data_IF_938493843546
#
_entry.id   IF_938493843546
#
_cell.length_a   1.000
_cell.length_b   1.000
_cell.length_c   1.000
_cell.angle_alpha   90.00
_cell.angle_beta   90.00
_cell.angle_gamma   90.00
#
_symmetry.space_group_name_H-M   'P 1'
#
loop_
_entity.id
_entity.type
_entity.pdbx_description
1 polymer ?
#
# COMPACT_ATOMS: atom_id res chain seq x y z
N UNK A 1 -2.60 11.50 26.23
CA UNK A 1 -2.04 11.09 25.09
C UNK A 1 -0.55 11.65 25.04
N UNK A 2 0.59 10.82 24.73
CA UNK A 2 1.93 11.50 24.69
C UNK A 2 2.82 11.61 23.39
N UNK A 3 2.84 13.03 22.96
CA UNK A 3 3.36 13.71 21.65
C UNK A 3 4.54 13.03 21.58
N UNK A 4 5.36 11.89 20.32
CA UNK A 4 6.25 12.24 19.94
C UNK A 4 6.99 13.08 19.02
N UNK A 5 8.23 13.32 18.63
CA UNK A 5 8.79 14.33 17.38
C UNK A 5 8.84 13.49 16.36
N UNK A 6 8.56 13.62 15.24
CA UNK A 6 9.36 12.99 13.80
C UNK A 6 10.07 12.49 14.00
N UNK A 7 11.55 13.59 14.02
CA UNK A 7 12.78 12.88 14.04
C UNK A 7 12.99 11.55 15.10
N UNK A 8 12.21 11.88 16.17
CA UNK A 8 12.53 10.72 17.56
C UNK A 8 11.96 9.90 17.41
N UNK A 9 10.54 9.85 16.66
CA UNK A 9 9.54 8.38 15.99
C UNK A 9 10.79 7.35 15.21
N UNK A 10 11.19 7.97 13.90
CA UNK A 10 11.92 7.75 12.70
C UNK A 10 13.44 7.13 13.13
N UNK A 11 13.85 7.75 14.43
CA UNK A 11 14.89 6.86 14.74
C UNK A 11 14.54 5.63 15.63
N UNK A 12 13.56 5.99 16.49
CA UNK A 12 13.36 4.67 17.41
C UNK A 12 12.96 3.60 16.42
N UNK A 13 11.80 4.04 15.56
CA UNK A 13 11.24 3.11 14.43
C UNK A 13 12.01 2.27 13.35
N UNK A 14 13.85 3.06 13.13
CA UNK A 14 14.71 2.27 12.73
C UNK A 14 15.85 1.48 13.59
N UNK A 15 15.90 1.72 14.71
CA UNK A 15 16.56 1.30 15.63
C UNK A 15 15.95 -0.36 15.70
N UNK A 16 14.53 -0.23 16.25
CA UNK A 16 13.66 -1.62 16.19
C UNK A 16 14.03 -2.13 14.55
N UNK A 17 13.74 -2.02 13.78
CA UNK A 17 14.07 -3.04 12.20
C UNK A 17 15.61 -3.12 12.27
N UNK A 18 16.42 -2.57 12.70
CA UNK A 18 18.00 -2.95 12.51
C UNK A 18 18.26 -4.18 13.58
N UNK A 19 17.36 -3.55 15.16
CA UNK A 19 17.82 -5.04 15.90
C UNK A 19 16.79 -6.12 15.47
N UNK A 20 15.75 -5.92 14.57
CA UNK A 20 15.71 -7.39 14.01
C UNK A 20 16.10 -7.63 12.81
N UNK A 21 17.04 -7.16 11.85
CA UNK A 21 18.11 -7.61 11.24
C UNK A 21 17.85 -7.01 10.01
N UNK A 22 17.09 -5.72 9.96
CA UNK A 22 17.50 -5.03 8.58
C UNK A 22 18.47 -4.33 8.30
N UNK A 23 19.17 -3.91 7.52
CA UNK A 23 20.58 -3.13 7.33
C UNK A 23 19.65 -1.95 7.18
N UNK A 24 20.53 -1.08 8.14
CA UNK A 24 20.09 0.58 8.48
C UNK A 24 19.35 1.50 7.23
N UNK A 25 20.27 0.99 6.26
CA UNK A 25 19.46 2.13 4.84
C UNK A 25 18.45 1.60 4.66
N UNK A 26 17.69 -0.07 4.60
CA UNK A 26 16.31 -0.54 4.44
C UNK A 26 15.61 0.21 5.69
N UNK A 27 16.30 -0.23 6.65
CA UNK A 27 15.13 0.69 7.67
C UNK A 27 14.77 2.01 7.85
N UNK A 28 15.53 3.06 7.53
CA UNK A 28 15.58 3.93 7.94
C UNK A 28 14.09 5.00 6.99
N UNK A 29 14.38 3.98 5.81
CA UNK A 29 13.04 4.91 4.56
C UNK A 29 12.08 3.75 5.00
N UNK A 30 11.53 3.06 4.98
CA UNK A 30 10.75 2.06 6.20
C UNK A 30 10.14 2.96 7.03
N UNK A 31 11.15 3.35 8.13
CA UNK A 31 10.80 3.99 9.55
C UNK A 31 9.98 5.60 9.12
N UNK A 32 10.74 5.88 8.01
CA UNK A 32 10.62 7.36 7.88
C UNK A 32 8.96 7.55 6.69
N UNK A 33 8.47 6.39 6.12
CA UNK A 33 7.34 6.26 5.35
C UNK A 33 6.73 6.07 6.66
N UNK A 34 6.69 5.42 7.21
CA UNK A 34 5.55 4.74 8.37
C UNK A 34 5.13 6.33 9.53
N UNK A 35 6.75 6.96 9.86
CA UNK A 35 6.15 8.31 10.87
C UNK A 35 5.32 9.58 9.77
N UNK A 36 5.92 9.67 8.32
CA UNK A 36 5.10 10.27 7.67
C UNK A 36 3.68 10.04 7.63
N UNK A 37 3.58 8.85 7.96
CA UNK A 37 1.81 8.16 7.18
C UNK A 37 1.19 9.01 8.96
N UNK A 38 2.09 8.73 9.97
CA UNK A 38 1.20 9.20 10.91
C UNK A 38 1.14 10.87 11.06
N UNK A 39 2.08 11.82 10.69
CA UNK A 39 2.17 12.60 10.40
C UNK A 39 0.69 13.51 9.37
N UNK A 40 0.83 12.81 8.42
CA UNK A 40 -0.56 12.68 7.32
C UNK A 40 -2.23 12.23 7.71
N UNK A 41 -1.94 11.86 9.25
CA UNK A 41 -3.42 11.48 9.75
C UNK A 41 -3.70 10.05 9.25
N UNK A 42 -2.76 9.31 8.67
CA UNK A 42 -3.16 7.99 7.95
C UNK A 42 -2.38 6.69 8.90
N UNK A 43 -3.07 6.57 9.99
CA UNK A 43 -2.37 5.84 10.71
C UNK A 43 -2.69 4.33 10.63
N UNK A 44 -3.49 4.14 9.93
CA UNK A 44 -3.46 2.42 9.17
C UNK A 44 -2.27 2.08 8.13
N UNK A 45 -1.63 2.98 8.26
CA UNK A 45 0.11 2.68 6.93
C UNK A 45 1.12 3.53 8.03
N UNK A 46 1.10 3.90 9.55
CA UNK A 46 2.32 4.46 10.11
C UNK A 46 2.67 3.42 11.38
N UNK A 47 2.91 3.64 11.99
CA UNK A 47 3.81 2.94 13.35
C UNK A 47 3.57 1.72 13.92
N UNK A 48 1.74 1.83 13.77
CA UNK A 48 0.88 0.53 13.65
C UNK A 48 0.96 -1.20 13.04
N UNK A 49 1.81 -0.41 12.14
CA UNK A 49 2.42 -1.69 11.13
C UNK A 49 3.56 -2.16 11.50
N UNK A 50 4.46 -1.92 12.50
CA UNK A 50 5.62 -2.11 13.16
C UNK A 50 5.89 -3.82 13.74
N UNK A 51 4.89 -3.98 14.59
CA UNK A 51 4.44 -5.33 14.98
C UNK A 51 3.71 -6.37 13.84
N UNK A 52 3.16 -5.67 12.59
CA UNK A 52 3.26 -6.77 11.89
C UNK A 52 4.54 -7.04 11.11
N UNK A 53 4.85 -5.85 10.89
CA UNK A 53 6.89 -6.22 10.03
C UNK A 53 7.23 -7.24 10.40
N UNK A 54 7.22 -6.57 11.91
CA UNK A 54 8.45 -7.44 12.69
C UNK A 54 7.77 -9.52 12.93
N UNK A 55 6.91 -9.73 12.75
CA UNK A 55 6.16 -10.89 12.55
C UNK A 55 6.27 -11.60 11.44
N UNK A 56 6.53 -10.70 10.44
CA UNK A 56 6.01 -11.16 8.90
C UNK A 56 7.86 -11.36 8.45
N UNK A 57 8.78 -10.55 9.21
CA UNK A 57 10.36 -10.75 9.46
C UNK A 57 10.55 -11.83 10.26
N UNK A 58 9.66 -12.22 11.25
CA UNK A 58 10.17 -13.73 11.84
C UNK A 58 9.68 -14.83 10.81
N UNK A 59 8.62 -14.64 10.43
CA UNK A 59 8.00 -15.61 9.63
C UNK A 59 8.91 -16.61 8.32
N UNK A 60 9.49 -15.09 8.46
CA UNK A 60 10.45 -15.23 6.79
C UNK A 60 9.58 -14.83 5.48
N UNK A 61 8.51 -13.81 5.72
CA UNK A 61 7.45 -13.42 4.89
C UNK A 61 8.10 -12.46 4.49
N UNK A 62 8.78 -11.33 4.94
CA UNK A 62 9.68 -10.90 4.89
C UNK A 62 10.98 -10.74 5.04
N UNK A 63 11.85 -10.50 3.80
CA UNK A 63 13.64 -10.60 3.72
C UNK A 63 13.95 -9.15 3.60
N UNK A 64 14.02 -9.45 5.20
CA UNK A 64 14.95 -7.64 5.98
C UNK A 64 15.95 -7.16 5.22
N UNK A 65 16.75 -7.84 4.19
CA UNK A 65 18.05 -7.56 3.92
C UNK A 65 17.86 -7.68 2.35
N UNK A 66 16.88 -7.96 1.75
CA UNK A 66 16.66 -8.24 0.30
C UNK A 66 16.32 -6.84 -0.70
N UNK A 67 17.09 -6.64 -1.76
CA UNK A 67 17.34 -5.36 -2.56
C UNK A 67 16.43 -5.74 -3.93
N UNK A 68 16.25 -4.79 -4.39
CA UNK A 68 15.18 -4.59 -5.63
C UNK A 68 16.06 -4.49 -6.85
N UNK A 69 15.74 -5.30 -7.45
CA UNK A 69 16.43 -5.85 -8.85
C UNK A 69 15.95 -5.03 -10.25
N UNK A 70 16.36 -4.54 -11.50
CA UNK A 70 15.46 -4.84 -12.93
C UNK A 70 15.71 -5.83 -13.54
N UNK A 71 14.66 -6.90 -13.59
CA UNK A 71 14.64 -7.63 -14.50
C UNK A 71 14.51 -7.56 -15.63
N UNK A 72 13.66 -6.94 -16.50
CA UNK A 72 13.57 -6.02 -17.74
C UNK A 72 13.18 -4.76 -17.76
N UNK A 73 13.93 -4.08 -19.04
CA UNK A 73 14.11 -2.78 -18.92
C UNK A 73 13.93 -2.26 -20.55
N UNK A 74 13.42 -1.36 -21.20
CA UNK A 74 13.32 -0.25 -21.70
C UNK A 74 13.77 0.60 -21.71
N UNK A 75 14.01 1.71 -22.98
CA UNK A 75 13.86 3.40 -22.75
C UNK A 75 12.81 4.15 -21.47
N UNK A 76 11.62 3.17 -21.37
CA UNK A 76 10.58 3.80 -21.02
C UNK A 76 10.01 2.77 -19.82
N UNK A 77 10.09 1.78 -19.78
CA UNK A 77 9.57 0.26 -19.34
C UNK A 77 10.69 -0.03 -18.38
N UNK A 78 10.13 -0.93 -17.11
CA UNK A 78 11.04 -2.03 -16.74
C UNK A 78 10.59 -2.70 -15.39
N UNK A 79 10.50 -3.52 -15.56
CA UNK A 79 10.39 -4.88 -14.53
C UNK A 79 11.38 -4.30 -13.20
N UNK A 80 10.39 -4.15 -11.91
CA UNK A 80 11.56 -4.38 -10.63
C UNK A 80 10.84 -5.38 -9.54
N UNK A 81 12.03 -6.66 -9.74
CA UNK A 81 11.59 -7.44 -8.69
C UNK A 81 11.80 -6.99 -7.14
N UNK A 82 11.34 -7.34 -6.15
CA UNK A 82 11.44 -6.58 -4.56
C UNK A 82 12.08 -7.87 -4.07
N UNK A 83 12.23 -9.12 -4.07
CA UNK A 83 12.79 -10.39 -3.81
C UNK A 83 12.41 -10.18 -2.42
N UNK A 84 10.81 -10.15 -1.84
CA UNK A 84 10.49 -10.55 -1.01
C UNK A 84 10.92 -9.41 0.45
N UNK A 85 10.92 -8.22 -0.70
CA UNK A 85 11.87 -7.30 0.47
C UNK A 85 10.54 -6.47 1.35
N UNK A 86 10.96 -5.17 1.74
CA UNK A 86 10.26 -4.11 2.32
C UNK A 86 9.58 -3.80 1.19
N UNK A 87 8.24 -3.88 0.65
CA UNK A 87 7.80 -3.57 -0.30
C UNK A 87 7.78 -1.66 -0.56
N UNK A 88 7.86 -0.85 1.08
CA UNK A 88 8.09 0.25 0.95
C UNK A 88 9.68 0.86 0.37
N UNK A 89 10.98 -0.15 0.29
CA UNK A 89 11.80 0.15 0.23
C UNK A 89 12.17 -0.52 -1.43
N UNK A 90 10.98 -1.15 -1.89
CA UNK A 90 11.52 -1.27 -3.22
C UNK A 90 10.23 -0.73 -4.09
N UNK A 91 9.24 -0.11 -3.48
CA UNK A 91 8.72 0.57 -4.64
C UNK A 91 9.32 2.01 -4.60
N UNK A 92 10.15 2.76 -3.52
CA UNK A 92 11.01 4.06 -3.75
C UNK A 92 12.00 3.75 -5.00
N UNK A 93 12.57 2.00 -4.88
CA UNK A 93 13.67 2.06 -5.97
C UNK A 93 13.04 2.21 -7.37
N UNK A 94 11.94 1.20 -7.41
CA UNK A 94 10.69 1.44 -9.02
C UNK A 94 10.33 2.94 -9.17
N UNK A 95 10.13 3.83 -7.90
CA UNK A 95 9.55 4.99 -8.58
C UNK A 95 10.78 5.77 -8.89
N UNK A 96 12.35 5.93 -8.38
CA UNK A 96 13.54 6.81 -8.51
C UNK A 96 13.57 6.20 -9.85
N UNK A 97 13.76 4.89 -10.59
CA UNK A 97 13.78 4.57 -11.73
C UNK A 97 12.71 5.08 -12.89
N UNK A 98 11.46 4.84 -12.17
CA UNK A 98 10.76 5.52 -13.44
C UNK A 98 10.63 7.37 -13.09
N UNK A 99 11.11 7.73 -12.53
CA UNK A 99 11.35 8.70 -12.33
C UNK A 99 12.32 9.53 -13.34
N UNK A 100 13.45 8.92 -13.40
CA UNK A 100 14.97 9.29 -14.50
C UNK A 100 14.16 8.89 -15.67
N UNK A 101 13.47 7.70 -15.84
CA UNK A 101 13.49 7.41 -17.27
C UNK A 101 12.11 8.13 -17.89
N UNK A 102 11.26 8.68 -16.79
CA UNK A 102 10.15 9.95 -17.09
C UNK A 102 11.16 11.19 -17.70
N UNK A 103 11.99 11.72 -17.11
CA UNK A 103 12.73 13.01 -17.32
C UNK A 103 13.61 12.76 -18.51
N UNK A 104 13.92 11.65 -18.59
CA UNK A 104 14.90 11.26 -20.14
C UNK A 104 13.74 11.31 -21.30
N UNK A 105 12.62 10.43 -21.06
CA UNK A 105 11.45 10.05 -22.18
C UNK A 105 10.27 10.64 -22.12
N UNK A 106 10.01 11.94 -21.34
CA UNK A 106 8.65 12.01 -21.15
C UNK A 106 7.53 11.66 -20.47
N UNK A 107 7.60 10.05 -20.70
CA UNK A 107 6.66 9.25 -19.97
C UNK A 107 7.87 7.95 -19.52
N UNK A 108 7.06 7.00 -18.51
CA UNK A 108 7.87 5.62 -18.17
C UNK A 108 6.66 4.95 -17.61
N UNK A 109 6.59 3.77 -17.72
CA UNK A 109 5.83 2.71 -16.61
C UNK A 109 6.98 1.69 -16.56
N UNK A 110 7.07 1.62 -14.94
CA UNK A 110 7.91 0.86 -14.09
C UNK A 110 7.04 0.04 -13.10
N UNK A 111 6.94 -1.58 -13.11
CA UNK A 111 6.34 -2.48 -12.43
C UNK A 111 6.82 -2.71 -11.57
N UNK A 112 6.43 -2.71 -10.15
CA UNK A 112 7.05 -3.70 -9.25
C UNK A 112 6.46 -5.01 -8.65
N UNK A 113 7.12 -6.43 -8.82
CA UNK A 113 7.27 -7.30 -8.24
C UNK A 113 7.65 -8.11 -6.97
N UNK A 114 7.20 -9.11 -6.22
CA UNK A 114 7.57 -9.53 -5.31
C UNK A 114 7.91 -8.62 -4.48
N UNK A 115 7.30 -7.32 -3.86
CA UNK A 115 7.66 -6.70 -2.79
C UNK A 115 6.79 -7.36 -1.61
N UNK A 116 6.84 -6.73 -0.55
CA UNK A 116 5.73 -6.70 0.44
C UNK A 116 4.78 -5.78 0.52
N UNK A 117 4.10 -5.37 1.29
CA UNK A 117 3.12 -4.24 1.97
C UNK A 117 4.06 -2.64 1.16
N UNK A 118 3.48 -1.76 0.50
CA UNK A 118 3.90 -0.77 -0.06
C UNK A 118 3.77 0.84 1.07
N UNK A 119 2.83 0.25 1.79
CA UNK A 119 2.83 1.43 2.69
C UNK A 119 1.80 2.68 2.48
N UNK A 120 1.81 3.51 2.51
CA UNK A 120 1.16 4.75 2.22
C UNK A 120 1.59 5.24 0.55
N UNK A 121 0.73 5.21 -0.18
CA UNK A 121 0.90 5.09 -1.48
C UNK A 121 0.98 6.54 -2.17
N UNK A 122 0.41 7.67 -0.96
CA UNK A 122 0.38 9.06 -1.59
C UNK A 122 2.14 9.33 -1.17
N UNK A 123 2.96 8.78 -0.62
CA UNK A 123 4.28 9.53 0.44
C UNK A 123 5.09 8.93 -1.37
N UNK A 124 4.87 8.01 -1.92
CA UNK A 124 5.74 8.10 -3.54
C UNK A 124 4.98 9.14 -4.48
N UNK A 125 3.91 9.56 -4.36
CA UNK A 125 3.27 10.47 -5.37
C UNK A 125 3.76 11.28 -4.99
N UNK A 126 3.96 12.09 -3.81
CA UNK A 126 4.99 13.12 -3.29
C UNK A 126 6.49 13.43 -3.40
N UNK A 127 7.37 12.26 -3.59
CA UNK A 127 8.61 12.41 -3.84
C UNK A 127 8.59 12.62 -5.33
N UNK A 128 8.14 12.08 -6.07
CA UNK A 128 7.77 11.77 -7.72
C UNK A 128 7.52 13.82 -8.27
N UNK A 129 6.62 14.23 -7.35
CA UNK A 129 5.89 15.71 -7.67
C UNK A 129 6.55 16.63 -7.53
N UNK A 130 7.45 16.69 -5.64
CA UNK A 130 8.49 16.94 -5.75
C UNK A 130 9.74 17.21 -6.71
N UNK A 131 10.16 16.41 -7.98
CA UNK A 131 10.95 15.89 -8.67
C UNK A 131 10.58 16.72 -9.99
N UNK A 132 8.60 17.51 -10.08
CA UNK A 132 8.12 17.38 -11.59
C UNK A 132 7.34 16.52 -12.27
N UNK A 133 7.43 15.65 -11.69
CA UNK A 133 6.87 13.94 -12.34
C UNK A 133 5.38 14.17 -11.83
N UNK A 134 4.31 14.05 -12.91
CA UNK A 134 3.12 13.73 -13.04
C UNK A 134 2.63 11.83 -12.24
N UNK A 135 2.69 11.51 -11.30
CA UNK A 135 2.43 10.31 -11.29
C UNK A 135 0.77 9.49 -11.50
N UNK A 136 0.85 8.10 -12.37
CA UNK A 136 -0.03 7.58 -11.32
C UNK A 136 0.15 6.04 -10.91
N UNK A 137 -0.03 6.30 -9.44
CA UNK A 137 0.27 4.77 -9.00
C UNK A 137 -0.61 4.09 -8.60
N UNK A 138 0.07 2.58 -8.80
CA UNK A 138 -1.73 1.94 -8.54
C UNK A 138 -1.53 0.27 -7.79
N UNK A 139 -2.05 -0.67 -7.03
CA UNK A 139 -1.81 -1.22 -6.46
C UNK A 139 -2.49 -2.34 -6.11
N UNK A 140 -2.59 -3.91 -6.78
CA UNK A 140 -3.40 -4.33 -6.46
C UNK A 140 -2.58 -5.79 -7.20
N UNK A 141 -2.95 -7.16 -7.67
CA UNK A 141 -2.06 -8.44 -7.91
C UNK A 141 -2.46 -9.25 -6.68
N UNK A 142 -3.75 -9.18 -5.76
CA UNK A 142 -4.04 -10.07 -4.98
C UNK A 142 -5.19 -11.17 -5.52
N UNK A 143 -6.05 -10.47 -6.57
CA UNK A 143 -6.60 -12.15 -7.13
C UNK A 143 -6.13 -13.31 -7.30
N UNK A 144 -7.21 -14.44 -6.48
CA UNK A 144 -7.07 -15.28 -6.70
C UNK A 144 -5.67 -15.84 -5.22
N UNK A 145 -5.51 -14.90 -4.14
CA UNK A 145 -4.68 -15.23 -3.04
C UNK A 145 -5.98 -14.99 -2.10
N UNK A 146 -6.21 -16.14 -1.33
CA UNK A 146 -7.63 -15.91 -0.27
C UNK A 146 -6.74 -14.52 1.29
N UNK A 147 -5.54 -14.85 1.33
CA UNK A 147 -5.67 -14.17 2.34
C UNK A 147 -5.59 -12.51 2.54
N UNK A 148 -5.49 -12.32 1.42
CA UNK A 148 -5.84 -10.97 0.97
C UNK A 148 -7.16 -10.04 0.08
N UNK A 149 -8.19 -11.15 -0.12
CA UNK A 149 -9.33 -11.25 -0.59
C UNK A 149 -9.97 -10.42 0.83
N UNK A 150 -10.74 -9.07 0.27
CA UNK A 150 -11.33 -8.37 1.10
C UNK A 150 -12.22 -7.60 1.38
N UNK A 151 -12.61 -7.18 -0.26
CA UNK A 151 -13.84 -6.81 -1.01
C UNK A 151 -14.40 -7.39 -1.85
N UNK A 152 -15.75 -6.81 -1.70
CA UNK A 152 -17.14 -7.71 -2.87
C UNK A 152 -16.70 -6.78 -4.15
N UNK A 153 -17.34 -7.82 -5.29
CA UNK A 153 -17.36 -6.95 -6.53
C UNK A 153 -18.72 -6.12 -6.14
N UNK A 154 -18.92 -5.41 -6.85
CA UNK A 154 -20.14 -4.60 -6.73
C UNK A 154 -21.61 -5.32 -6.82
N UNK A 155 -22.47 -5.85 -6.29
CA UNK A 155 -23.42 -6.76 -6.34
C UNK A 155 -23.47 -7.57 -5.70
N UNK A 156 -21.82 -8.58 -5.82
CA UNK A 156 -21.75 -9.65 -4.79
C UNK A 156 -21.30 -9.56 -3.25
N UNK A 157 -21.65 -10.68 -2.68
CA UNK A 157 -21.01 -10.82 -1.40
C UNK A 157 -19.85 -11.87 -0.83
N UNK A 158 -19.10 -11.77 -1.60
CA UNK A 158 -18.14 -12.63 -1.14
C UNK A 158 -16.76 -11.94 -1.70
N UNK A 159 -15.57 -11.94 -0.54
CA UNK A 159 -14.24 -12.01 -1.04
C UNK A 159 -13.57 -12.05 -2.28
N UNK A 160 -13.12 -11.10 -3.67
CA UNK A 160 -12.78 -11.71 -4.56
C UNK A 160 -11.76 -10.51 -4.66
N UNK A 161 -12.04 -9.68 -4.69
CA UNK A 161 -10.79 -8.16 -4.71
C UNK A 161 -10.16 -8.01 -3.47
N UNK A 162 -9.03 -7.16 -3.59
CA UNK A 162 -8.13 -6.37 -2.62
C UNK A 162 -8.75 -5.02 -2.30
N UNK A 163 -8.48 -4.26 -1.80
CA UNK A 163 -8.51 -2.85 -1.44
C UNK A 163 -7.56 -1.72 -2.55
N UNK A 164 -6.71 -2.19 -3.57
CA UNK A 164 -6.82 -2.06 -4.47
C UNK A 164 -6.23 -0.12 -4.51
N UNK A 165 -5.47 -0.03 -3.98
CA UNK A 165 -5.22 1.69 -4.10
C UNK A 165 -4.82 2.20 -5.82
N UNK A 166 -5.73 3.71 -5.65
CA UNK A 166 -5.16 3.99 -6.80
C UNK A 166 -4.52 5.82 -6.02
N UNK A 167 -3.39 6.56 -6.86
CA UNK A 167 -2.84 7.30 -6.11
C UNK A 167 -2.50 8.24 -7.49
N UNK A 168 -2.80 9.66 -7.22
CA UNK A 168 -2.34 10.43 -8.64
C UNK A 168 -1.25 11.67 -7.70
N UNK A 169 -0.58 12.52 -8.28
CA UNK A 169 0.55 13.17 -7.87
C UNK A 169 0.48 13.85 -8.77
N UNK A 170 0.65 15.34 -8.63
CA UNK A 170 0.66 16.68 -9.79
C UNK A 170 1.66 17.34 -8.83
N UNK A 171 2.23 17.98 -9.94
CA UNK A 171 3.96 19.46 -9.11
C UNK A 171 2.82 20.48 -9.10
N UNK A 172 3.24 21.32 -8.52
CA UNK A 172 2.45 22.53 -7.94
C UNK A 172 3.64 23.75 -7.96
N UNK A 173 4.55 23.65 -8.87
CA UNK A 173 6.06 24.38 -8.60
C UNK A 173 6.24 24.73 -6.88
N UNK A 174 5.93 25.99 -6.94
CA UNK A 174 6.45 26.43 -5.22
C UNK A 174 5.52 26.14 -4.56
N UNK A 175 4.79 25.56 -4.73
CA UNK A 175 4.00 25.08 -3.19
C UNK A 175 3.54 23.45 -3.51
N UNK A 176 2.62 23.57 -2.41
CA UNK A 176 3.02 21.91 -1.84
C UNK A 176 1.89 21.23 -3.15
N UNK A 177 2.54 19.80 -3.17
CA UNK A 177 1.82 18.87 -4.50
C UNK A 177 0.73 18.43 -4.21
N UNK A 178 -0.12 18.73 -5.41
CA UNK A 178 -1.74 17.99 -5.13
C UNK A 178 -2.01 16.76 -5.70
N UNK A 179 -2.21 15.60 -4.21
CA UNK A 179 -1.87 14.45 -4.50
C UNK A 179 -3.26 13.81 -3.90
N UNK A 180 -3.99 12.98 -4.40
CA UNK A 180 -5.18 11.55 -4.66
C UNK A 180 -4.55 10.74 -4.27
N UNK A 181 -5.15 10.24 -3.16
CA UNK A 181 -4.49 9.16 -2.37
C UNK A 181 -5.72 8.07 -1.90
N UNK A 182 -5.89 7.08 -2.38
CA UNK A 182 -7.03 6.36 -2.16
C UNK A 182 -7.62 5.19 -2.39
N UNK A 183 -8.11 4.42 -1.50
CA UNK A 183 -8.60 2.94 -1.54
C UNK A 183 -9.68 2.60 -2.57
N UNK A 184 -9.96 1.73 -3.35
CA UNK A 184 -11.63 1.59 -4.08
C UNK A 184 -12.11 0.97 -3.36
N UNK A 185 -11.99 0.59 -2.16
CA UNK A 185 -12.62 0.28 -1.08
C UNK A 185 -13.77 1.29 -0.29
N UNK A 186 -14.66 0.66 0.43
CA UNK A 186 -15.15 2.18 1.31
C UNK A 186 -14.18 2.05 2.63
N UNK A 187 -13.79 1.47 2.75
CA UNK A 187 -12.61 1.55 4.00
C UNK A 187 -11.36 0.56 3.33
N UNK A 188 -10.48 0.77 4.78
CA UNK A 188 -9.32 0.03 4.69
C UNK A 188 -9.43 -0.84 5.85
N UNK A 189 -8.74 -2.21 5.58
CA UNK A 189 -8.45 -2.77 6.74
C UNK A 189 -7.89 -2.73 8.07
N UNK A 190 -6.96 -1.79 7.84
CA UNK A 190 -6.55 -1.73 9.41
C UNK A 190 -7.57 -0.38 9.85
N UNK A 191 -8.04 0.68 9.17
CA UNK A 191 -9.38 1.30 9.90
C UNK A 191 -10.54 0.17 10.49
N UNK A 192 -10.46 -0.56 9.92
CA UNK A 192 -11.79 -1.88 10.62
C UNK A 192 -11.13 -2.21 11.72
N UNK A 193 -9.59 -2.86 11.99
CA UNK A 193 -9.02 -3.08 12.92
C UNK A 193 -9.08 -2.47 14.13
N UNK A 194 -8.99 -0.66 14.07
CA UNK A 194 -8.74 0.35 14.33
C UNK A 194 -10.54 0.13 15.66
N UNK A 195 -11.10 -0.30 14.61
CA UNK A 195 -13.02 0.53 15.43
C UNK A 195 -13.13 -0.92 15.92
N UNK A 196 -12.57 -2.07 15.75
CA UNK A 196 -12.87 -3.45 16.57
C UNK A 196 -12.21 -2.77 17.75
N UNK A 197 -10.56 -2.88 17.62
CA UNK A 197 -9.96 -2.69 18.79
C UNK A 197 -10.45 -1.01 19.60
N UNK A 198 -11.07 -0.13 19.48
CA UNK A 198 -12.01 0.86 20.39
C UNK A 198 -12.92 0.55 20.69
N UNK A 199 -14.10 -0.76 20.06
CA UNK A 199 -14.95 -1.12 20.76
C UNK A 199 -16.60 -0.16 19.95
N UNK A 200 -15.68 0.50 18.76
CA UNK A 200 -16.84 1.20 18.13
C UNK A 200 -17.46 1.17 16.60
N UNK A 201 -18.66 1.43 16.71
CA UNK A 201 -19.29 0.88 15.39
C UNK A 201 -19.43 1.77 14.60
N UNK A 202 -18.85 1.30 12.80
CA UNK A 202 -18.11 1.48 11.65
C UNK A 202 -19.45 2.75 11.29
N UNK A 203 -19.03 3.08 10.54
CA UNK A 203 -20.07 3.84 9.77
C UNK A 203 -20.60 3.05 8.22
N UNK A 204 -22.26 3.61 8.24
CA UNK A 204 -22.99 2.50 7.43
C UNK A 204 -22.59 2.34 6.00
N UNK A 205 -22.47 1.27 5.31
CA UNK A 205 -22.00 0.94 4.00
C UNK A 205 -20.88 0.26 3.85
N UNK A 206 -20.00 -0.12 4.54
CA UNK A 206 -18.46 0.12 4.58
C UNK A 206 -18.31 -1.58 4.49
N UNK A 207 -19.66 -2.31 5.09
CA UNK A 207 -19.35 -3.78 4.83
C UNK A 207 -20.21 -4.50 5.12
N UNK A 208 -20.26 -5.86 4.52
CA UNK A 208 -21.42 -6.67 4.73
C UNK A 208 -20.96 -7.85 6.09
N UNK A 209 -21.93 -8.55 6.50
CA UNK A 209 -21.56 -10.13 7.31
C UNK A 209 -21.36 -11.51 6.57
N UNK A 210 -21.59 -11.97 7.07
CA UNK A 210 -21.24 -12.99 6.22
C UNK A 210 -22.50 -13.97 5.75
N UNK A 211 -23.68 -13.37 5.83
CA UNK A 211 -25.02 -13.41 5.64
C UNK A 211 -25.54 -12.77 4.18
N UNK A 212 -23.89 -11.81 3.75
CA UNK A 212 -24.64 -10.68 2.96
C UNK A 212 -25.47 -9.78 2.92
N UNK A 213 -25.53 -9.28 4.81
CA UNK A 213 -26.34 -8.38 4.84
C UNK A 213 -25.42 -6.72 5.66
N UNK A 214 -26.45 -5.64 5.29
CA UNK A 214 -25.43 -4.59 6.04
C UNK A 214 -24.92 -4.76 7.32
N UNK A 215 -23.43 -4.33 7.61
CA UNK A 215 -23.44 -4.28 9.27
C UNK A 215 -22.26 -3.20 9.16
N UNK A 216 -22.65 -2.83 10.52
CA UNK A 216 -21.60 -1.57 11.55
C UNK A 216 -21.06 -2.12 12.34
N UNK A 217 -20.94 -3.41 12.72
CA UNK A 217 -20.09 -4.16 13.79
C UNK A 217 -18.98 -4.58 13.38
N UNK A 218 -17.74 -4.21 13.78
CA UNK A 218 -16.54 -4.58 13.09
C UNK A 218 -16.35 -5.99 13.31
N UNK A 219 -16.61 -6.75 14.29
CA UNK A 219 -16.56 -7.73 14.38
C UNK A 219 -16.96 -8.75 13.29
N UNK A 220 -18.20 -8.12 12.43
CA UNK A 220 -19.15 -9.10 11.32
C UNK A 220 -17.75 -9.31 9.88
N UNK A 221 -16.55 -8.32 10.08
CA UNK A 221 -15.97 -8.21 9.02
C UNK A 221 -14.86 -9.79 9.21
N UNK A 222 -14.41 -10.24 10.69
CA UNK A 222 -13.66 -10.98 10.97
C UNK A 222 -14.54 -12.29 11.18
N UNK A 223 -15.40 -11.97 11.13
CA UNK A 223 -16.38 -13.29 11.11
C UNK A 223 -17.02 -13.93 10.02
N UNK A 224 -16.26 -13.59 8.41
CA UNK A 224 -16.39 -14.18 7.60
C UNK A 224 -17.31 -12.91 6.40
N UNK A 225 -17.41 -11.81 6.86
CA UNK A 225 -17.99 -10.44 6.29
C UNK A 225 -17.07 -10.20 5.30
N UNK A 226 -17.17 -8.88 4.67
CA UNK A 226 -16.70 -8.34 3.67
C UNK A 226 -16.57 -6.74 3.46
N UNK A 227 -15.75 -6.26 2.83
CA UNK A 227 -15.65 -4.61 2.68
C UNK A 227 -16.59 -4.81 1.27
N UNK A 228 -16.65 -3.42 1.39
CA UNK A 228 -18.07 -3.37 -0.08
C UNK A 228 -17.12 -1.69 -0.69
N UNK A 229 -16.91 -2.19 -2.00
CA UNK A 229 -16.23 -1.20 -2.99
C UNK A 229 -16.87 0.44 -2.28
N UNK A 230 -15.88 1.65 -2.65
CA UNK A 230 -16.13 2.81 -2.94
C UNK A 230 -17.28 3.29 -3.42
N UNK A 231 -18.56 4.05 -3.39
CA UNK A 231 -19.29 4.37 -4.29
C UNK A 231 -20.04 3.31 -5.44
N UNK A 232 -20.03 2.21 -4.70
CA UNK A 232 -20.32 1.42 -5.82
C UNK A 232 -19.48 0.61 -7.03
N UNK A 233 -20.39 0.66 -8.22
CA UNK A 233 -19.97 0.16 -9.31
C UNK A 233 -18.66 1.28 -9.64
N UNK A 234 -18.62 2.25 -9.25
CA UNK A 234 -17.69 3.38 -9.91
C UNK A 234 -16.42 2.95 -9.40
N UNK A 235 -16.11 2.77 -7.68
CA UNK A 235 -15.25 1.61 -6.98
C UNK A 235 -14.70 0.52 -7.20
N UNK A 236 -15.94 -0.62 -7.55
CA UNK A 236 -15.57 -1.45 -8.53
C UNK A 236 -14.51 -1.63 -9.37
N UNK A 237 -15.58 -0.58 -10.49
CA UNK A 237 -14.85 -0.60 -11.46
C UNK A 237 -12.70 -0.13 -10.89
N UNK A 238 -13.10 0.96 -10.73
CA UNK A 238 -11.75 0.94 -10.40
C UNK A 238 -10.85 0.28 -9.80
N UNK A 239 -11.27 -0.46 -8.91
CA UNK A 239 -10.59 -1.81 -8.49
C UNK A 239 -10.21 -2.58 -9.20
N UNK A 240 -10.67 -2.66 -10.26
CA UNK A 240 -10.65 -3.63 -11.35
C UNK A 240 -9.69 -3.15 -12.08
N UNK A 241 -9.69 -1.76 -12.60
CA UNK A 241 -8.31 -1.38 -13.28
C UNK A 241 -7.62 -1.60 -12.62
N UNK A 242 -7.24 -1.14 -11.76
CA UNK A 242 -6.38 -1.57 -10.48
C UNK A 242 -5.39 -2.75 -10.85
N UNK A 243 -6.18 -4.25 -10.92
CA UNK A 243 -6.11 -5.38 -10.74
C UNK A 243 -5.59 -5.47 -12.19
N UNK A 244 -6.29 -4.90 -12.95
CA UNK A 244 -5.30 -5.23 -14.75
C UNK A 244 -4.18 -4.43 -14.81
N UNK A 245 -4.31 -2.99 -14.16
CA UNK A 245 -2.58 -2.36 -14.40
C UNK A 245 -1.33 -3.10 -13.46
N UNK A 246 -1.82 -4.07 -12.81
CA UNK A 246 -0.65 -4.26 -11.49
C UNK A 246 -0.80 -5.90 -12.12
N UNK A 247 -1.87 -6.68 -11.04
CA UNK A 247 -1.45 -8.89 -11.54
C UNK A 247 -1.60 -9.04 -12.71
N UNK A 248 -2.61 -8.54 -13.42
CA UNK A 248 -2.88 -8.99 -14.80
C UNK A 248 -1.69 -8.41 -15.86
N UNK A 249 -1.29 -7.32 -15.85
CA UNK A 249 -0.28 -6.62 -16.72
C UNK A 249 1.29 -7.39 -16.02
N UNK A 250 1.51 -7.06 -15.12
CA UNK A 250 3.40 -7.82 -14.49
C UNK A 250 2.86 -9.15 -14.53
N UNK A 251 1.89 -9.96 -14.64
CA UNK A 251 1.71 -11.32 -15.09
C UNK A 251 1.89 -12.03 -13.44
N UNK A 252 2.25 -13.39 -13.60
CA UNK A 252 2.65 -13.87 -12.23
C UNK A 252 3.48 -13.62 -11.42
N UNK A 253 3.64 -13.11 -9.92
CA UNK A 253 4.36 -12.60 -8.94
C UNK A 253 5.03 -13.62 -8.10
N UNK A 254 6.33 -14.09 -8.35
CA UNK A 254 6.63 -14.90 -7.19
C UNK A 254 5.96 -13.88 -5.81
N UNK A 255 5.16 -13.92 -5.40
CA UNK A 255 4.73 -13.37 -3.89
C UNK A 255 5.16 -12.63 -3.17
N UNK A 256 4.51 -11.64 -2.57
CA UNK A 256 3.33 -10.92 -2.06
C UNK A 256 2.83 -9.57 -1.94
N UNK A 257 1.75 -9.49 -2.86
CA UNK A 257 1.56 -7.73 -2.55
C UNK A 257 0.24 -7.78 -1.18
N UNK A 258 0.71 -6.84 -0.78
CA UNK A 258 -0.27 -6.85 0.74
C UNK A 258 -0.24 -7.43 1.89
#
# INVERSE_FOLDING_TARGET
MKLIQYDALTVLVTEIFVAAGAPHDIASVVASSLADSNLKGVDSHGVLRVPQYLSQMESGWIQPTARPTVQRETATTAIVDGHQGFGIYSLNYALDLAIAKAQSSQLAAVGLVGGAHTGRMGWFAERAAAQGVITLISGGGAHGKEAHMSVAPHGGAARVMATNPITLGFPAGDQAPIVVDMSTSATAEGKLRFYRDTGKALPPGWILDSAGRPSTNPHDFYDGGVILPVAGHKGYGLAVAAEFLTGILLGEAHELNW
#
